data_IF_336515060146
#
_entry.id   IF_336515060146
#
_cell.length_a   1.000
_cell.length_b   1.000
_cell.length_c   1.000
_cell.angle_alpha   90.00
_cell.angle_beta   90.00
_cell.angle_gamma   90.00
#
_symmetry.space_group_name_H-M   'P 1'
#
loop_
_entity.id
_entity.type
_entity.pdbx_description
1 polymer ?
#
# COMPACT_ATOMS: atom_id res chain seq x y z
N UNK A 1 -6.91 -3.65 -35.46
CA UNK A 1 -5.74 -5.21 -34.89
C UNK A 1 -4.62 -3.80 -34.81
N UNK A 2 -4.41 -3.00 -33.53
CA UNK A 2 -3.20 -2.31 -33.19
C UNK A 2 -3.16 -1.94 -32.19
N UNK A 3 -1.95 -1.93 -31.29
CA UNK A 3 -1.32 -0.93 -30.39
C UNK A 3 -1.48 -1.71 -29.23
N UNK A 4 -2.38 -2.89 -28.24
CA UNK A 4 -2.62 -3.03 -27.50
C UNK A 4 -1.42 -4.07 -26.68
N UNK A 5 -0.20 -4.20 -27.51
CA UNK A 5 0.82 -5.25 -27.11
C UNK A 5 1.98 -5.11 -26.47
N UNK A 6 2.19 -3.85 -25.76
CA UNK A 6 3.53 -3.64 -25.25
C UNK A 6 2.57 -2.60 -23.89
N UNK A 7 3.20 -3.56 -22.65
CA UNK A 7 2.83 -2.78 -21.13
C UNK A 7 3.67 -1.36 -21.42
N UNK A 8 3.28 -0.43 -20.72
CA UNK A 8 3.82 0.98 -20.80
C UNK A 8 5.37 0.86 -20.02
N UNK A 9 6.14 0.95 -20.91
CA UNK A 9 7.82 0.95 -21.01
C UNK A 9 7.77 1.85 -19.83
N UNK A 10 8.67 1.67 -18.77
CA UNK A 10 9.08 1.77 -17.83
C UNK A 10 9.67 3.37 -17.37
N UNK A 11 9.77 3.76 -18.77
CA UNK A 11 10.30 4.90 -19.22
C UNK A 11 9.56 6.18 -19.01
N UNK A 12 8.13 6.17 -18.29
CA UNK A 12 7.24 7.50 -18.40
C UNK A 12 7.36 7.60 -16.45
N UNK A 13 8.64 7.50 -15.83
CA UNK A 13 8.40 7.95 -14.83
C UNK A 13 8.64 9.35 -14.14
N UNK A 14 7.71 9.79 -13.38
CA UNK A 14 8.05 11.20 -12.82
C UNK A 14 8.68 11.38 -11.59
N UNK A 15 10.23 12.30 -11.78
CA UNK A 15 11.08 12.07 -10.46
C UNK A 15 10.11 13.59 -9.21
N UNK A 16 10.54 12.73 -8.44
CA UNK A 16 9.98 13.93 -7.40
C UNK A 16 10.95 13.68 -6.17
N UNK A 17 11.93 14.43 -5.89
CA UNK A 17 12.99 14.42 -5.02
C UNK A 17 13.92 13.16 -4.80
N UNK A 18 13.48 12.44 -4.06
CA UNK A 18 14.61 10.54 -4.19
C UNK A 18 13.50 9.67 -4.49
N UNK A 19 12.03 9.90 -5.06
CA UNK A 19 11.53 9.47 -5.32
C UNK A 19 10.71 9.25 -6.65
N UNK A 20 10.93 7.93 -7.59
CA UNK A 20 10.82 7.73 -9.01
C UNK A 20 9.18 7.62 -8.78
N UNK A 21 7.78 8.34 -9.42
CA UNK A 21 6.63 7.57 -9.69
C UNK A 21 6.46 7.14 -10.66
N UNK A 22 5.69 5.80 -11.20
CA UNK A 22 4.87 5.68 -11.88
C UNK A 22 3.14 5.67 -11.99
N UNK A 23 2.75 7.15 -12.73
CA UNK A 23 1.42 7.46 -12.47
C UNK A 23 0.66 6.46 -12.80
N UNK A 24 -0.46 6.35 -12.12
CA UNK A 24 -1.77 6.14 -13.12
C UNK A 24 -2.88 6.57 -13.57
N UNK A 25 -3.39 6.13 -14.57
CA UNK A 25 -4.84 7.31 -15.57
C UNK A 25 -5.81 6.55 -15.21
N UNK A 26 -6.73 7.15 -15.61
CA UNK A 26 -8.37 6.12 -15.78
C UNK A 26 -8.56 5.54 -16.55
N UNK A 27 -7.48 5.11 -17.40
CA UNK A 27 -7.30 4.11 -18.93
C UNK A 27 -6.90 2.83 -17.92
N UNK A 28 -6.48 2.69 -16.90
CA UNK A 28 -5.81 1.79 -16.13
C UNK A 28 -7.74 1.06 -15.30
N UNK A 29 -8.49 1.59 -15.00
CA UNK A 29 -9.46 0.87 -14.46
C UNK A 29 -10.02 0.31 -16.25
N UNK A 30 -9.97 0.69 -16.80
CA UNK A 30 -10.35 -0.41 -18.33
C UNK A 30 -10.07 -1.56 -18.69
N UNK A 31 -8.68 -1.82 -18.02
CA UNK A 31 -7.98 -2.89 -18.08
C UNK A 31 -8.16 -3.94 -17.73
N UNK A 32 -9.03 -3.95 -16.69
CA UNK A 32 -9.98 -5.02 -15.47
C UNK A 32 -10.59 -5.41 -17.00
N UNK A 33 -11.43 -4.59 -17.62
CA UNK A 33 -12.18 -5.39 -18.86
C UNK A 33 -11.36 -5.80 -20.16
N UNK A 34 -10.60 -4.73 -20.55
CA UNK A 34 -9.74 -5.23 -20.87
C UNK A 34 -8.59 -6.67 -21.29
N UNK A 35 -8.37 -6.70 -20.26
CA UNK A 35 -7.67 -7.73 -19.98
C UNK A 35 -8.27 -9.49 -19.44
N UNK A 36 -9.79 -9.29 -19.27
CA UNK A 36 -10.57 -10.34 -18.69
C UNK A 36 -10.55 -11.58 -18.99
N UNK A 37 -10.53 -12.36 -20.30
CA UNK A 37 -9.81 -13.17 -21.10
C UNK A 37 -8.55 -13.48 -21.20
N UNK A 38 -7.73 -12.47 -20.76
CA UNK A 38 -6.36 -12.59 -21.01
C UNK A 38 -5.57 -13.97 -20.22
N UNK A 39 -4.70 -14.97 -20.82
CA UNK A 39 -4.26 -15.91 -19.46
C UNK A 39 -2.74 -15.39 -19.63
N UNK A 40 -2.84 -15.72 -18.01
CA UNK A 40 -1.58 -14.59 -17.64
C UNK A 40 -1.93 -13.49 -17.26
N UNK A 41 -3.11 -12.96 -17.12
CA UNK A 41 -3.44 -12.18 -16.93
C UNK A 41 -3.33 -11.25 -15.07
N UNK A 42 -2.74 -12.29 -14.21
CA UNK A 42 -2.47 -11.55 -13.04
C UNK A 42 -1.45 -11.41 -12.73
N UNK A 43 -0.27 -11.34 -14.01
CA UNK A 43 1.15 -11.62 -13.65
C UNK A 43 1.82 -10.46 -14.47
N UNK A 44 0.24 -9.28 -14.91
CA UNK A 44 0.92 -8.12 -15.94
C UNK A 44 2.38 -7.13 -15.28
N UNK A 45 1.76 -7.00 -14.07
CA UNK A 45 2.57 -5.96 -13.10
C UNK A 45 3.74 -6.38 -12.94
N UNK A 46 4.04 -7.84 -12.01
CA UNK A 46 4.65 -8.41 -11.56
C UNK A 46 5.96 -8.80 -13.09
N UNK A 47 5.64 -8.82 -14.03
CA UNK A 47 6.38 -9.52 -15.49
C UNK A 47 6.70 -8.05 -15.77
N UNK A 48 6.17 -6.32 -15.82
CA UNK A 48 6.63 -5.52 -15.87
C UNK A 48 7.72 -4.62 -14.91
N UNK A 49 7.80 -5.05 -13.87
CA UNK A 49 8.36 -4.90 -12.47
C UNK A 49 9.69 -5.53 -12.49
N UNK A 50 9.89 -6.33 -13.06
CA UNK A 50 11.31 -7.43 -13.12
C UNK A 50 12.33 -6.65 -14.28
N UNK A 51 12.22 -5.72 -14.66
CA UNK A 51 13.28 -5.35 -15.58
C UNK A 51 13.51 -3.68 -14.18
N UNK A 52 13.28 -3.67 -13.42
CA UNK A 52 13.27 -2.22 -12.35
C UNK A 52 13.68 -2.30 -10.93
N UNK A 53 12.90 -3.69 -10.63
CA UNK A 53 12.98 -4.18 -8.98
C UNK A 53 14.46 -3.79 -8.69
N UNK A 54 15.52 -4.03 -9.46
CA UNK A 54 16.84 -4.08 -8.86
C UNK A 54 17.47 -2.54 -9.00
N UNK A 55 16.51 -1.57 -9.60
CA UNK A 55 17.28 -0.12 -8.98
C UNK A 55 16.33 0.61 -7.70
N UNK A 56 15.42 -0.13 -6.85
CA UNK A 56 15.16 -0.02 -5.69
C UNK A 56 14.74 -0.31 -4.46
N UNK A 57 15.35 -0.03 -3.85
CA UNK A 57 15.28 -0.78 -2.32
C UNK A 57 14.00 -1.18 -1.47
N UNK A 58 12.84 -0.17 -2.09
CA UNK A 58 11.51 -0.31 -2.40
C UNK A 58 10.56 0.30 -3.02
N UNK A 59 9.94 -0.37 -3.77
CA UNK A 59 8.39 -0.15 -4.95
C UNK A 59 6.88 -0.47 -3.22
N UNK A 60 6.35 0.69 -3.80
CA UNK A 60 5.17 0.81 -2.80
C UNK A 60 4.24 1.15 -3.98
N UNK A 61 3.17 0.06 -4.05
CA UNK A 61 1.83 -0.35 -4.94
C UNK A 61 0.83 0.51 -4.33
N UNK A 62 0.12 1.40 -4.84
CA UNK A 62 -0.83 2.27 -4.49
C UNK A 62 -2.00 1.44 -5.26
N UNK A 63 -2.96 0.71 -4.39
CA UNK A 63 -4.01 0.01 -4.88
C UNK A 63 -5.11 0.39 -4.67
N UNK A 64 -6.54 0.62 -5.55
CA UNK A 64 -7.65 0.61 -5.36
C UNK A 64 -8.43 -0.07 -4.11
N UNK A 65 -8.94 0.16 -3.65
CA UNK A 65 -10.20 0.20 -2.65
C UNK A 65 -10.99 -1.30 -3.17
N UNK A 66 -11.04 -1.67 -4.47
CA UNK A 66 -11.76 -2.97 -4.79
C UNK A 66 -10.76 -4.18 -4.89
N UNK A 67 -10.85 -5.51 -4.64
CA UNK A 67 -10.35 -6.65 -4.91
C UNK A 67 -10.52 -7.02 -5.72
N UNK A 68 -10.13 -6.73 -7.23
CA UNK A 68 -10.44 -7.04 -8.86
C UNK A 68 -8.93 -7.37 -9.18
N UNK A 69 -8.69 -7.46 -10.66
CA UNK A 69 -7.52 -7.72 -11.23
C UNK A 69 -6.14 -6.57 -10.65
N UNK A 70 -6.71 -5.75 -10.69
CA UNK A 70 -5.60 -4.69 -10.24
C UNK A 70 -4.79 -5.14 -9.00
N UNK A 71 -5.42 -5.01 -8.21
CA UNK A 71 -5.68 -5.64 -6.60
C UNK A 71 -4.22 -7.12 -6.68
N UNK A 72 -5.20 -7.92 -7.49
CA UNK A 72 -4.55 -9.51 -7.38
C UNK A 72 -3.08 -8.88 -8.19
N UNK A 73 -3.10 -8.36 -9.17
CA UNK A 73 -1.88 -7.97 -9.65
C UNK A 73 -0.85 -7.52 -9.04
N UNK A 74 -1.32 -6.16 -8.44
CA UNK A 74 -0.26 -5.78 -6.87
C UNK A 74 0.32 -6.81 -5.84
N UNK A 75 -0.52 -7.66 -5.23
CA UNK A 75 -0.73 -8.82 -4.78
C UNK A 75 0.50 -9.40 -5.20
N UNK A 76 0.36 -10.24 -6.35
CA UNK A 76 1.00 -11.35 -7.19
C UNK A 76 2.25 -11.00 -7.02
N UNK A 77 2.06 -9.10 -7.47
CA UNK A 77 4.21 -8.73 -7.65
C UNK A 77 4.72 -8.41 -6.38
N UNK A 78 4.08 -8.06 -5.05
CA UNK A 78 4.50 -7.40 -3.87
C UNK A 78 5.68 -8.63 -3.41
N UNK A 79 6.31 -8.43 -2.50
CA UNK A 79 6.47 -9.54 -1.23
C UNK A 79 5.56 -9.24 0.55
N UNK A 80 5.39 -8.31 0.35
CA UNK A 80 4.67 -7.55 1.67
C UNK A 80 3.24 -6.50 1.16
N UNK A 81 2.17 -7.30 1.93
CA UNK A 81 1.31 -6.38 2.25
C UNK A 81 0.62 -5.72 3.25
N UNK A 82 0.96 -4.44 3.17
CA UNK A 82 0.65 -3.57 4.50
C UNK A 82 -0.56 -3.07 4.37
N UNK A 83 -1.26 -2.75 5.28
CA UNK A 83 -2.85 -2.50 5.43
C UNK A 83 -3.03 -0.89 6.10
N UNK A 84 -3.31 -0.51 6.03
CA UNK A 84 -3.47 1.00 6.56
C UNK A 84 -5.49 0.67 6.58
N UNK A 85 -5.68 1.34 7.85
CA UNK A 85 -7.06 0.82 8.47
C UNK A 85 -7.49 1.83 9.20
N UNK A 86 -8.80 2.62 8.15
CA UNK A 86 -9.17 3.56 9.01
C UNK A 86 -10.52 2.91 10.54
N UNK A 87 -9.86 3.90 11.67
CA UNK A 87 -10.52 3.35 12.99
C UNK A 87 -12.11 3.61 13.14
N UNK A 88 -12.87 2.97 12.10
CA UNK A 88 -14.32 2.73 12.00
C UNK A 88 -15.42 1.27 11.99
N UNK A 89 -16.02 1.59 12.14
CA UNK A 89 -17.01 0.08 12.77
C UNK A 89 -17.11 -0.79 11.70
N UNK A 90 -16.68 -0.47 10.51
CA UNK A 90 -16.78 -1.93 9.61
C UNK A 90 -15.31 -2.04 9.39
N UNK A 91 -14.56 -1.41 10.10
CA UNK A 91 -12.44 -2.20 9.79
C UNK A 91 -12.31 -3.62 9.64
N UNK A 92 -13.29 -4.13 11.27
CA UNK A 92 -12.94 -5.41 11.19
C UNK A 92 -13.53 -6.46 9.74
N UNK A 93 -14.80 -5.93 9.07
CA UNK A 93 -15.29 -6.39 7.87
C UNK A 93 -14.39 -6.42 6.82
N UNK A 94 -14.07 -5.18 6.84
CA UNK A 94 -12.83 -4.83 5.50
C UNK A 94 -11.94 -6.09 6.02
N UNK A 95 -11.30 -6.25 6.97
CA UNK A 95 -10.28 -6.84 7.24
C UNK A 95 -10.02 -8.22 6.87
N UNK A 96 -10.82 -9.34 7.25
CA UNK A 96 -11.68 -10.38 6.58
C UNK A 96 -11.78 -10.56 5.27
N UNK A 97 -12.08 -9.77 4.70
CA UNK A 97 -12.06 -9.71 3.10
C UNK A 97 -10.49 -9.46 2.55
N UNK A 98 -9.61 -8.29 2.87
CA UNK A 98 -8.47 -8.61 2.04
C UNK A 98 -7.54 -9.72 3.02
N UNK A 99 -7.24 -10.56 4.41
CA UNK A 99 -7.41 -11.57 4.39
C UNK A 99 -7.54 -13.15 3.32
N UNK A 100 -9.13 -12.76 3.20
CA UNK A 100 -9.26 -14.23 2.37
C UNK A 100 -8.61 -13.75 1.16
N UNK A 101 -8.48 -12.77 0.27
CA UNK A 101 -7.89 -12.44 -0.68
C UNK A 101 -6.47 -12.83 -0.77
N UNK A 102 -5.60 -12.22 0.32
CA UNK A 102 -4.06 -12.34 0.74
C UNK A 102 -4.06 -13.76 0.28
N UNK A 103 -5.08 -14.65 0.72
CA UNK A 103 -5.32 -15.82 0.96
C UNK A 103 -5.11 -16.49 -0.34
N UNK A 104 -5.86 -16.36 -1.27
CA UNK A 104 -5.91 -16.86 -2.66
C UNK A 104 -4.99 -16.32 -3.53
N UNK A 105 -4.64 -15.08 -3.13
CA UNK A 105 -3.34 -14.89 -4.14
C UNK A 105 -2.24 -15.15 -3.65
N UNK A 106 -1.68 -16.02 -2.58
CA UNK A 106 -0.65 -17.36 -2.02
C UNK A 106 -0.50 -18.14 -3.22
N UNK A 107 -1.50 -18.65 -3.82
CA UNK A 107 -1.39 -19.76 -4.63
C UNK A 107 -0.93 -19.22 -5.60
N UNK A 108 -0.73 -17.77 -6.13
CA UNK A 108 0.42 -17.04 -7.35
C UNK A 108 1.81 -16.87 -6.82
N UNK A 109 1.47 -16.32 -5.39
CA UNK A 109 2.33 -15.69 -5.07
C UNK A 109 2.64 -16.15 -3.65
N UNK A 110 3.45 -17.07 -3.78
CA UNK A 110 3.66 -17.95 -2.26
C UNK A 110 4.57 -16.97 -0.93
N UNK A 111 4.90 -16.13 -1.54
CA UNK A 111 6.39 -15.54 -0.65
C UNK A 111 5.39 -13.98 -0.15
N UNK A 112 3.95 -13.72 -0.23
CA UNK A 112 3.62 -12.92 -0.25
C UNK A 112 3.35 -12.61 1.53
N UNK A 113 3.83 -11.75 2.09
CA UNK A 113 3.82 -11.96 3.87
C UNK A 113 2.56 -10.75 4.23
N UNK A 114 1.81 -10.74 5.11
CA UNK A 114 1.47 -9.64 5.75
C UNK A 114 2.38 -8.99 6.46
N UNK A 115 2.43 -7.75 5.96
CA UNK A 115 4.08 -6.84 7.10
C UNK A 115 3.03 -6.22 8.28
N UNK A 116 1.75 -5.64 7.75
CA UNK A 116 1.13 -5.30 9.27
C UNK A 116 -0.35 -3.94 8.76
N UNK A 117 -0.71 -4.47 9.80
CA UNK A 117 -1.79 -3.07 9.78
C UNK A 117 -1.43 -1.63 10.47
N UNK A 118 -1.67 -0.67 10.02
CA UNK A 118 -1.13 0.48 10.37
C UNK A 118 -2.80 1.47 11.11
N UNK A 119 -3.34 1.80 11.97
CA UNK A 119 -4.35 2.72 12.40
C UNK A 119 -3.93 3.62 11.64
N UNK A 120 -5.34 4.38 10.99
CA UNK A 120 -4.88 5.91 10.71
C UNK A 120 -6.49 6.10 10.94
N UNK A 121 -6.30 8.05 10.62
CA UNK A 121 -7.57 8.89 11.13
C UNK A 121 -7.83 8.17 12.54
N UNK A 122 -6.57 8.15 13.41
CA UNK A 122 -6.97 7.64 15.01
C UNK A 122 -7.21 9.22 15.77
N UNK A 123 -8.26 8.98 16.55
CA UNK A 123 -8.54 10.13 17.55
C UNK A 123 -8.65 9.49 19.21
N UNK A 124 -7.51 10.09 19.74
CA UNK A 124 -7.80 9.14 21.06
C UNK A 124 -8.75 9.68 22.04
N UNK A 125 -9.93 10.78 21.82
CA UNK A 125 -10.52 11.16 22.83
C UNK A 125 -12.01 10.33 22.43
N UNK A 126 -12.28 9.76 21.03
CA UNK A 126 -13.24 9.05 21.00
C UNK A 126 -13.29 7.41 20.83
N UNK A 127 -14.40 6.96 21.90
CA UNK A 127 -14.42 5.60 22.35
C UNK A 127 -14.34 4.14 21.56
N UNK A 128 -15.09 5.04 20.63
CA UNK A 128 -14.88 4.03 19.13
C UNK A 128 -13.46 3.74 19.00
N UNK A 129 -13.19 4.75 18.48
CA UNK A 129 -11.72 4.66 18.20
C UNK A 129 -10.46 3.26 18.83
N UNK A 130 -11.04 3.77 20.38
CA UNK A 130 -10.11 2.59 21.18
C UNK A 130 -10.47 1.32 21.49
N UNK A 131 -12.04 1.12 21.09
CA UNK A 131 -12.50 0.00 21.21
C UNK A 131 -11.75 -1.09 19.86
N UNK A 132 -12.07 -0.54 18.72
CA UNK A 132 -11.62 -0.89 17.44
C UNK A 132 -10.26 -1.03 17.61
N UNK A 133 -9.92 -0.13 17.92
CA UNK A 133 -7.79 -0.47 18.28
C UNK A 133 -7.50 -1.47 19.18
N UNK A 134 -8.29 -1.86 20.15
CA UNK A 134 -8.22 -3.24 21.29
C UNK A 134 -8.55 -4.22 20.24
N UNK A 135 -9.72 -4.46 19.97
CA UNK A 135 -10.24 -5.37 18.73
C UNK A 135 -9.33 -5.60 17.84
N UNK A 136 -8.84 -5.14 16.99
CA UNK A 136 -7.69 -5.30 16.23
C UNK A 136 -6.17 -5.94 17.15
N UNK A 137 -5.94 -4.88 18.27
CA UNK A 137 -4.86 -5.20 18.61
C UNK A 137 -4.90 -6.90 19.14
N UNK A 138 -6.21 -7.08 19.81
CA UNK A 138 -6.48 -8.71 20.45
C UNK A 138 -6.46 -9.86 19.00
N UNK A 139 -6.91 -9.17 18.01
CA UNK A 139 -6.98 -10.40 16.70
C UNK A 139 -5.63 -10.64 15.84
N UNK A 140 -4.74 -9.47 16.02
CA UNK A 140 -3.81 -9.18 15.01
C UNK A 140 -2.24 -9.34 15.73
N UNK A 141 -2.50 -9.11 17.46
CA UNK A 141 -1.23 -9.13 17.95
C UNK A 141 -0.10 -8.28 17.41
N UNK A 142 1.21 -8.51 17.07
CA UNK A 142 2.51 -7.97 16.89
C UNK A 142 2.41 -7.62 15.38
N UNK A 143 1.51 -8.22 14.47
CA UNK A 143 1.26 -7.81 13.42
C UNK A 143 0.43 -6.49 13.02
N UNK A 144 -0.25 -5.75 14.31
CA UNK A 144 -0.26 -4.54 14.45
C UNK A 144 0.56 -3.39 14.49
N UNK A 145 0.72 -2.38 13.93
CA UNK A 145 1.86 -1.39 14.19
C UNK A 145 1.62 -0.64 15.63
N UNK A 146 2.60 0.31 16.06
CA UNK A 146 2.41 0.41 17.33
C UNK A 146 1.76 1.92 17.21
N UNK A 147 2.22 2.43 16.56
CA UNK A 147 2.56 3.67 15.75
C UNK A 147 0.87 3.85 15.05
N UNK A 148 0.62 4.87 15.69
CA UNK A 148 -1.05 5.46 14.81
C UNK A 148 -0.95 6.48 13.76
N UNK A 149 -1.72 6.79 12.88
CA UNK A 149 -1.73 8.12 12.40
C UNK A 149 -3.10 8.65 12.30
N UNK A 150 -2.40 9.73 13.76
CA UNK A 150 -3.52 10.56 13.76
C UNK A 150 -4.57 11.52 12.85
N UNK A 151 -5.91 11.59 12.82
CA UNK A 151 -6.40 12.70 11.73
C UNK A 151 -5.81 13.85 12.24
N UNK A 152 -5.62 14.35 11.07
CA UNK A 152 -4.53 15.94 11.02
C UNK A 152 -5.09 16.38 9.23
N UNK A 153 -5.73 17.98 9.59
CA UNK A 153 -5.69 18.39 8.68
C UNK A 153 -4.86 18.47 7.74
N UNK A 154 -3.69 18.78 8.25
CA UNK A 154 -2.10 19.18 7.24
C UNK A 154 -1.72 18.30 6.73
N UNK A 155 -2.37 16.80 6.85
CA UNK A 155 -2.15 15.80 5.70
C UNK A 155 -2.88 15.85 4.42
N UNK A 156 -4.14 16.23 4.33
CA UNK A 156 -5.10 16.62 3.58
C UNK A 156 -4.98 18.27 2.89
N UNK A 157 -4.88 18.73 3.32
CA UNK A 157 -3.99 20.18 2.88
C UNK A 157 -2.97 20.20 2.27
N UNK A 158 -1.53 19.00 2.47
CA UNK A 158 -0.48 19.20 1.74
C UNK A 158 -0.67 18.91 0.23
N UNK A 159 -1.37 17.93 0.03
CA UNK A 159 -1.32 17.25 -1.65
C UNK A 159 -2.34 18.74 -2.24
N UNK A 160 -2.80 19.15 -1.74
CA UNK A 160 -3.78 20.16 -2.25
C UNK A 160 -2.78 21.73 -2.50
N UNK A 161 -2.02 21.24 -2.21
CA UNK A 161 -0.76 22.58 -2.23
C UNK A 161 0.22 21.93 -2.96
N UNK A 162 0.13 21.22 -3.60
CA UNK A 162 1.43 20.17 -4.19
C UNK A 162 2.86 19.72 -3.63
N UNK A 163 2.27 19.76 -2.71
CA UNK A 163 3.37 19.09 -1.47
C UNK A 163 3.39 17.95 -0.67
N UNK A 164 4.44 17.00 -0.09
CA UNK A 164 4.63 16.28 0.81
C UNK A 164 3.99 17.26 2.43
N UNK A 165 3.96 16.22 2.85
CA UNK A 165 3.41 16.71 4.81
C UNK A 165 4.71 17.14 5.48
N UNK A 166 6.20 16.62 5.19
CA UNK A 166 7.03 16.88 5.64
C UNK A 166 7.27 18.31 4.93
N UNK A 167 7.58 18.83 3.87
CA UNK A 167 7.74 19.98 3.38
C UNK A 167 6.02 21.11 3.43
N UNK A 168 5.26 20.80 3.70
CA UNK A 168 4.41 21.64 3.89
C UNK A 168 4.00 21.83 5.72
N UNK A 169 4.17 21.12 6.42
CA UNK A 169 4.26 21.40 8.00
C UNK A 169 4.91 20.33 8.43
N UNK A 170 6.10 20.38 8.69
CA UNK A 170 7.02 19.27 9.34
C UNK A 170 7.06 19.32 11.13
N UNK A 171 6.33 20.18 11.89
CA UNK A 171 6.16 20.39 12.86
C UNK A 171 4.66 19.53 13.24
N UNK A 172 3.61 19.42 12.47
CA UNK A 172 2.01 18.69 12.43
C UNK A 172 2.26 17.32 12.86
N UNK A 173 1.30 17.00 13.79
CA UNK A 173 0.99 15.86 14.48
C UNK A 173 1.31 14.49 13.14
N UNK A 174 0.62 14.56 11.78
CA UNK A 174 0.60 13.66 10.77
C UNK A 174 2.02 13.62 10.41
N UNK A 175 3.14 14.80 10.07
CA UNK A 175 4.82 14.59 10.06
C UNK A 175 5.12 13.67 10.73
N UNK A 176 4.87 14.02 12.18
CA UNK A 176 5.73 13.40 13.46
C UNK A 176 5.20 11.74 13.25
N UNK A 177 3.94 11.55 13.19
CA UNK A 177 2.90 9.96 12.97
C UNK A 177 3.63 9.49 11.63
N UNK A 178 3.86 10.16 10.80
CA UNK A 178 4.50 9.52 9.94
C UNK A 178 5.94 8.98 9.73
N UNK A 179 6.68 9.71 10.17
CA UNK A 179 7.85 9.86 10.50
C UNK A 179 8.19 8.61 11.37
N UNK A 180 7.85 8.41 12.51
CA UNK A 180 7.19 7.63 13.57
C UNK A 180 7.00 6.02 12.84
N UNK A 181 6.00 6.08 12.12
CA UNK A 181 5.23 4.77 11.45
C UNK A 181 6.42 3.90 10.72
N UNK A 182 7.33 5.00 9.66
CA UNK A 182 8.44 4.78 8.51
C UNK A 182 9.59 4.08 9.08
N UNK A 183 9.81 4.84 10.50
CA UNK A 183 10.89 3.80 11.29
C UNK A 183 10.55 2.82 11.68
N UNK A 184 9.43 2.66 12.39
CA UNK A 184 8.96 1.14 12.67
C UNK A 184 8.79 0.50 11.44
N UNK A 185 8.39 0.71 10.81
CA UNK A 185 8.16 0.32 9.30
C UNK A 185 9.42 -0.71 8.69
N UNK A 186 10.45 0.48 9.24
CA UNK A 186 11.59 -0.26 8.36
C UNK A 186 12.97 -0.92 9.41
N UNK A 187 12.29 -0.94 11.41
CA UNK A 187 12.85 -1.79 11.95
C UNK A 187 12.52 -3.27 11.75
N UNK A 188 10.91 -3.16 11.77
CA UNK A 188 10.67 -4.50 11.01
C UNK A 188 10.94 -5.58 9.56
N UNK A 189 11.49 -4.53 9.28
CA UNK A 189 11.51 -5.03 7.60
C UNK A 189 12.63 -5.58 7.42
N UNK A 190 13.62 -4.52 8.06
CA UNK A 190 15.64 -5.13 7.82
C UNK A 190 15.26 -6.45 8.04
N UNK A 191 15.15 -7.17 8.98
CA UNK A 191 15.17 -8.55 9.19
C UNK A 191 14.52 -9.30 8.18
N UNK A 192 13.37 -8.77 7.61
CA UNK A 192 12.89 -9.62 6.80
C UNK A 192 13.23 -9.84 5.15
N UNK A 193 14.33 -8.85 4.65
CA UNK A 193 14.20 -8.51 3.32
C UNK A 193 15.93 -8.32 3.03
N UNK A 194 16.87 -8.66 4.16
CA UNK A 194 18.19 -8.64 4.25
C UNK A 194 18.40 -7.28 3.50
N UNK A 195 19.33 -6.53 3.98
CA UNK A 195 20.71 -5.15 3.25
C UNK A 195 21.08 -6.10 2.09
N UNK A 196 20.73 -5.89 1.71
CA UNK A 196 21.67 -6.07 -0.26
C UNK A 196 23.26 -5.10 -0.14
N UNK A 197 23.84 -5.91 0.40
CA UNK A 197 25.55 -5.17 0.85
C UNK A 197 25.98 -4.84 -0.44
#
# INVERSE_FOLDING_TARGET
MSSLETPPSPRRRARWKRVDILPANIRLAEAELAFAGRIGRENLLKKALLSVSGEYDYVLIDCPPSLGLLTVNALNAANGLLIPVQVEYYALAGLALIRQTAELVRDLNPDLAILGLVLTFFDARKTLNKDVAAALADEWGDTLFSTRIRDNVSLAEAPSNGQDVFSYKRSCYGAKDYAAFAAEFLERTEGCYGTRG
#
